data_IF_522157182377
#
_entry.id   IF_522157182377
#
_cell.length_a   1.000
_cell.length_b   1.000
_cell.length_c   1.000
_cell.angle_alpha   90.00
_cell.angle_beta   90.00
_cell.angle_gamma   90.00
#
_symmetry.space_group_name_H-M   'P 1'
#
loop_
_entity.id
_entity.type
_entity.pdbx_description
1 polymer ?
#
# COMPACT_ATOMS: atom_id res chain seq x y z
N UNK A 1 10.74 -0.22 -4.99
CA UNK A 1 9.53 0.09 -4.65
C UNK A 1 9.82 1.35 -3.36
N UNK A 2 9.25 2.44 -3.11
CA UNK A 2 9.40 3.53 -2.03
C UNK A 2 9.00 3.28 -0.63
N UNK A 3 9.29 3.84 0.05
CA UNK A 3 9.30 3.66 1.44
C UNK A 3 7.64 3.38 1.68
N UNK A 4 6.98 4.75 0.92
CA UNK A 4 5.66 4.86 0.79
C UNK A 4 4.39 3.42 0.35
N UNK A 5 5.49 3.16 -0.20
CA UNK A 5 4.22 1.49 -1.22
C UNK A 5 4.71 0.72 -0.03
N UNK A 6 5.44 0.45 0.66
CA UNK A 6 5.34 -0.60 1.91
C UNK A 6 4.47 0.05 2.91
N UNK A 7 4.24 1.63 3.11
CA UNK A 7 3.11 1.61 4.14
C UNK A 7 2.37 1.29 3.78
N UNK A 8 1.85 1.67 2.52
CA UNK A 8 0.55 1.50 1.79
C UNK A 8 0.00 -0.12 2.00
N UNK A 9 0.80 -0.98 1.99
CA UNK A 9 1.28 -2.29 1.78
C UNK A 9 0.31 -3.13 3.43
N UNK A 10 1.44 -2.65 3.80
CA UNK A 10 1.54 -2.55 5.49
C UNK A 10 -0.51 -2.68 6.17
N UNK A 11 -0.63 -1.26 5.56
CA UNK A 11 -2.03 -0.67 6.10
C UNK A 11 -2.96 -1.46 5.26
N UNK A 12 -2.99 -2.09 4.19
CA UNK A 12 -3.63 -2.31 3.75
C UNK A 12 -3.81 -4.32 3.86
N UNK A 13 -2.34 -4.53 4.46
CA UNK A 13 -1.93 -5.71 4.87
C UNK A 13 -3.26 -5.66 6.75
N UNK A 14 -3.51 -4.68 7.20
CA UNK A 14 -3.90 -4.75 8.25
C UNK A 14 -5.57 -4.63 8.55
N UNK A 15 -6.00 -4.58 6.84
CA UNK A 15 -7.27 -4.87 6.83
C UNK A 15 -8.24 -2.96 6.77
N UNK A 16 -7.17 -2.21 6.68
CA UNK A 16 -7.18 -0.83 5.86
C UNK A 16 -7.86 -0.50 4.81
N UNK A 17 -9.08 0.17 4.54
CA UNK A 17 -9.72 0.55 3.38
C UNK A 17 -8.88 1.50 2.67
N UNK A 18 -8.28 1.75 1.23
CA UNK A 18 -7.76 2.65 0.69
C UNK A 18 -8.06 3.91 0.95
N UNK A 19 -9.46 4.73 1.14
CA UNK A 19 -9.96 5.64 2.16
C UNK A 19 -9.29 6.11 3.31
N UNK A 20 -9.01 5.04 4.28
CA UNK A 20 -8.64 5.33 5.60
C UNK A 20 -7.28 5.34 5.39
N UNK A 21 -6.32 4.55 4.45
CA UNK A 21 -4.76 4.95 4.23
C UNK A 21 -4.23 6.43 4.22
N UNK A 22 -4.86 7.22 4.28
CA UNK A 22 -4.35 8.36 3.73
C UNK A 22 -4.47 9.40 5.00
N UNK A 23 -5.44 9.33 5.48
CA UNK A 23 -5.44 9.38 6.88
C UNK A 23 -4.43 8.67 7.64
N UNK A 24 -4.52 7.40 7.88
CA UNK A 24 -3.26 7.07 8.92
C UNK A 24 -1.56 7.34 8.48
N UNK A 25 -1.59 7.58 7.07
CA UNK A 25 -0.05 7.55 6.68
C UNK A 25 -0.09 9.60 7.23
N UNK A 26 -0.92 10.58 7.61
CA UNK A 26 -1.14 11.68 7.94
C UNK A 26 -0.91 11.34 9.50
N UNK A 27 -1.49 10.50 9.73
CA UNK A 27 -0.84 10.33 11.31
C UNK A 27 0.20 9.70 12.15
N UNK A 28 0.37 8.53 11.51
CA UNK A 28 1.58 7.99 11.82
C UNK A 28 2.59 8.04 11.57
N UNK A 29 2.62 8.74 10.52
CA UNK A 29 4.08 9.32 9.65
C UNK A 29 4.16 10.52 8.77
N UNK A 30 3.00 11.55 9.75
CA UNK A 30 3.02 12.86 9.13
C UNK A 30 3.44 13.16 6.81
N UNK A 31 2.48 12.18 6.54
CA UNK A 31 2.64 12.08 5.19
C UNK A 31 1.35 12.87 4.70
N UNK A 32 1.22 13.53 4.41
CA UNK A 32 0.32 14.18 3.29
C UNK A 32 0.08 13.62 2.21
N UNK A 33 -0.86 12.97 1.45
CA UNK A 33 -0.84 11.99 0.49
C UNK A 33 -2.22 11.59 -0.08
N UNK A 34 -2.94 12.44 -1.48
CA UNK A 34 -3.80 12.14 -1.59
C UNK A 34 -4.72 10.92 -1.93
N UNK A 35 -5.51 10.26 -1.86
CA UNK A 35 -6.33 9.23 -2.24
C UNK A 35 -5.99 8.87 -3.60
N UNK A 36 -5.78 10.08 -4.58
CA UNK A 36 -5.75 9.55 -6.03
C UNK A 36 -3.88 9.06 -6.32
N UNK A 37 -3.44 9.41 -5.28
CA UNK A 37 -1.67 8.72 -5.57
C UNK A 37 -1.52 7.62 -4.54
N UNK A 38 -2.41 7.55 -3.92
CA UNK A 38 -2.45 6.08 -3.03
C UNK A 38 -2.96 4.91 -3.87
N UNK A 39 -3.70 5.62 -4.97
CA UNK A 39 -4.46 4.35 -6.29
C UNK A 39 -3.93 4.18 -7.15
N UNK A 40 -2.70 5.03 -7.25
CA UNK A 40 -1.58 5.05 -8.34
C UNK A 40 -0.84 4.63 -7.90
N UNK A 41 0.25 4.61 -7.12
CA UNK A 41 1.20 4.13 -6.34
C UNK A 41 0.68 2.40 -6.44
N UNK A 42 -0.85 1.98 -5.81
CA UNK A 42 -1.08 0.72 -5.75
C UNK A 42 -1.32 -0.44 -6.59
N UNK A 43 -1.67 0.81 -8.05
CA UNK A 43 -1.82 0.43 -9.45
C UNK A 43 -0.27 -0.42 -9.99
N UNK A 44 0.78 0.86 -9.58
CA UNK A 44 2.24 0.15 -9.70
C UNK A 44 2.31 -0.86 -8.83
N UNK A 45 2.39 -0.80 -7.58
CA UNK A 45 2.74 -1.98 -6.94
C UNK A 45 2.18 -3.22 -7.50
N UNK A 46 1.01 -3.05 -8.17
CA UNK A 46 0.35 -4.20 -8.50
C UNK A 46 0.83 -4.84 -9.67
N UNK A 47 1.21 -4.28 -10.86
CA UNK A 47 2.06 -3.96 -11.89
C UNK A 47 2.99 -4.59 -11.40
N UNK A 48 4.02 -4.24 -10.67
CA UNK A 48 5.64 -4.40 -10.25
C UNK A 48 5.47 -6.07 -9.30
N UNK A 49 4.54 -6.83 -8.40
CA UNK A 49 4.27 -7.22 -8.70
C UNK A 49 3.43 -8.59 -8.96
N UNK A 50 2.65 -8.33 -9.90
CA UNK A 50 1.76 -8.93 -11.02
C UNK A 50 0.48 -9.52 -10.40
N UNK A 51 0.24 -8.96 -9.54
CA UNK A 51 -0.75 -9.07 -8.41
C UNK A 51 -2.41 -8.93 -8.92
N UNK A 52 -3.08 -9.78 -9.06
CA UNK A 52 -4.51 -9.92 -10.00
C UNK A 52 -5.27 -9.03 -8.37
N UNK A 53 -5.32 -9.25 -6.90
CA UNK A 53 -5.85 -9.00 -6.05
C UNK A 53 -5.07 -8.57 -5.01
N UNK A 54 -6.13 -7.05 -4.24
CA UNK A 54 -5.07 -6.70 -3.29
C UNK A 54 -4.34 -7.97 -2.00
N UNK A 55 -5.31 -8.95 -1.69
CA UNK A 55 -4.77 -10.14 -0.94
C UNK A 55 -3.20 -11.20 -1.76
N UNK A 56 -3.36 -10.91 -2.32
CA UNK A 56 -2.27 -11.54 -3.45
C UNK A 56 -1.25 -10.56 -3.58
N UNK A 57 -1.37 -9.25 -3.81
CA UNK A 57 -0.38 -8.21 -3.00
C UNK A 57 0.39 -8.43 -2.17
N UNK A 58 -0.59 -8.69 -0.83
CA UNK A 58 -0.21 -8.81 0.46
C UNK A 58 0.72 -9.87 0.92
N UNK A 59 0.32 -11.24 -0.02
CA UNK A 59 0.72 -12.17 0.09
C UNK A 59 2.34 -12.07 -1.10
N UNK A 60 2.53 -12.21 -1.94
CA UNK A 60 4.01 -11.37 -2.81
C UNK A 60 4.61 -10.24 -2.41
N UNK A 61 3.80 -9.37 -1.03
CA UNK A 61 4.97 -8.58 -0.82
C UNK A 61 5.42 -9.36 0.73
N UNK A 62 4.88 -9.89 1.28
CA UNK A 62 5.25 -10.88 2.33
C UNK A 62 5.76 -11.90 2.32
N UNK A 63 6.18 -12.75 0.77
CA UNK A 63 7.21 -13.85 0.46
C UNK A 63 8.38 -12.89 0.17
N UNK A 64 8.20 -12.01 -0.32
CA UNK A 64 9.73 -11.35 -0.99
C UNK A 64 9.70 -10.57 0.38
N UNK A 65 9.47 -10.47 1.62
CA UNK A 65 9.94 -9.70 2.78
C UNK A 65 9.95 -8.08 3.09
N UNK A 66 9.00 -7.34 2.20
CA UNK A 66 8.87 -6.17 2.16
C UNK A 66 7.80 -5.57 3.50
N UNK A 67 6.70 -6.59 3.83
CA UNK A 67 6.23 -6.44 4.97
C UNK A 67 5.90 -7.49 5.90
#
# INVERSE_FOLDING_TARGET
MERLDLLILKYLSQGLKIGEIPKQLEDDESLVVSKSSIEKRLTTIRKICGAKTPFQLAVIAKERKLI
#
